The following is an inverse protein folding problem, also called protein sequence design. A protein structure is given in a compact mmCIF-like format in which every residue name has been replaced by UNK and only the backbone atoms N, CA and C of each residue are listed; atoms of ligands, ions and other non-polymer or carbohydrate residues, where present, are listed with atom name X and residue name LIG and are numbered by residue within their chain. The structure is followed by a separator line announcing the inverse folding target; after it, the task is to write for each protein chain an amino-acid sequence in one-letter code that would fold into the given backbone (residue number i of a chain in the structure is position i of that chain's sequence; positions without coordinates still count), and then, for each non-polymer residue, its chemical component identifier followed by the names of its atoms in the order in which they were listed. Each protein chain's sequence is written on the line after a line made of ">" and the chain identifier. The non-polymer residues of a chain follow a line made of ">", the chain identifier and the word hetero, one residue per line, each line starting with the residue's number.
data_IF_046239796765
#
_entry.id   IF_046239796765
#
_cell.length_a   1.000
_cell.length_b   1.000
_cell.length_c   1.000
_cell.angle_alpha   90.00
_cell.angle_beta   90.00
_cell.angle_gamma   90.00
#
_symmetry.space_group_name_H-M   'P 1'
#
loop_
_entity.id
_entity.type
_entity.pdbx_description
1 polymer ?
#
# COMPACT_ATOMS: atom_id res chain seq x y z
N UNK A 1 69.84 -61.81 -17.67
CA UNK A 1 71.12 -62.61 -17.92
C UNK A 1 70.71 -63.99 -18.53
N UNK A 2 71.73 -64.92 -19.44
CA UNK A 2 70.83 -65.54 -20.32
C UNK A 2 71.57 -66.98 -19.48
N UNK A 3 70.84 -67.98 -19.42
CA UNK A 3 71.29 -69.32 -20.07
C UNK A 3 70.44 -69.91 -20.99
N UNK A 4 71.04 -70.32 -22.25
CA UNK A 4 70.20 -71.55 -23.07
C UNK A 4 71.34 -72.90 -22.50
N UNK A 5 69.99 -73.77 -22.25
CA UNK A 5 70.47 -75.48 -22.40
C UNK A 5 69.89 -75.58 -23.49
N UNK A 6 70.59 -76.34 -24.32
CA UNK A 6 70.18 -77.42 -25.43
C UNK A 6 70.33 -78.92 -25.04
N UNK A 7 69.33 -79.46 -25.24
CA UNK A 7 69.57 -81.34 -24.83
C UNK A 7 68.74 -81.59 -26.34
N UNK A 8 69.57 -82.02 -27.37
CA UNK A 8 69.27 -82.71 -28.64
C UNK A 8 68.98 -83.84 -28.40
N UNK A 9 68.03 -84.45 -29.53
CA UNK A 9 67.39 -85.97 -29.71
C UNK A 9 66.13 -86.15 -30.22
N UNK A 10 66.69 -86.35 -31.55
CA UNK A 10 65.74 -86.86 -32.62
C UNK A 10 65.17 -88.03 -32.19
N UNK A 11 64.15 -88.62 -32.67
CA UNK A 11 63.69 -89.26 -33.34
C UNK A 11 61.99 -89.03 -34.15
N UNK A 12 61.37 -89.29 -35.31
CA UNK A 12 60.86 -88.93 -35.64
C UNK A 12 59.28 -89.63 -35.65
N UNK A 13 58.62 -89.84 -35.26
CA UNK A 13 57.32 -90.07 -34.99
C UNK A 13 56.14 -89.26 -35.57
N UNK A 14 55.34 -89.58 -36.17
CA UNK A 14 54.39 -88.86 -36.94
C UNK A 14 53.07 -88.51 -36.25
N UNK A 15 52.77 -86.84 -36.93
CA UNK A 15 51.73 -86.51 -36.82
C UNK A 15 50.28 -86.88 -36.37
N UNK A 16 50.23 -86.80 -35.52
CA UNK A 16 48.56 -86.83 -34.93
C UNK A 16 48.02 -85.87 -34.30
N UNK A 17 47.32 -84.66 -34.68
CA UNK A 17 47.11 -83.58 -33.98
C UNK A 17 46.59 -83.73 -32.59
N UNK A 18 47.01 -83.66 -31.90
CA UNK A 18 46.66 -83.32 -29.90
C UNK A 18 45.81 -82.21 -30.03
N UNK A 19 44.37 -82.02 -29.89
CA UNK A 19 43.66 -80.71 -29.90
C UNK A 19 43.84 -81.21 -28.21
N UNK A 20 44.58 -80.78 -27.59
CA UNK A 20 44.35 -81.21 -26.15
C UNK A 20 44.03 -79.67 -25.46
N UNK A 21 42.95 -79.07 -26.13
CA UNK A 21 42.46 -77.83 -25.43
C UNK A 21 41.50 -78.10 -23.99
N UNK A 22 41.90 -77.43 -23.06
CA UNK A 22 41.46 -77.82 -21.89
C UNK A 22 39.76 -77.81 -21.97
N UNK A 23 39.06 -78.50 -21.43
CA UNK A 23 37.50 -78.39 -21.82
C UNK A 23 37.01 -77.07 -21.00
N UNK A 24 36.40 -76.71 -21.65
CA UNK A 24 35.87 -75.31 -20.87
C UNK A 24 34.72 -75.63 -19.57
N UNK A 25 35.22 -74.91 -18.81
CA UNK A 25 34.24 -74.85 -17.78
C UNK A 25 32.76 -74.57 -17.31
N UNK A 26 32.19 -74.98 -16.79
CA UNK A 26 30.87 -75.05 -16.79
C UNK A 26 30.75 -73.64 -16.15
N UNK A 27 30.01 -72.24 -17.11
CA UNK A 27 29.59 -71.09 -16.00
C UNK A 27 28.86 -71.17 -15.50
N UNK A 28 29.03 -70.95 -14.26
CA UNK A 28 27.70 -70.93 -13.29
C UNK A 28 26.27 -70.48 -13.58
N UNK A 29 25.79 -70.76 -13.05
CA UNK A 29 24.40 -69.93 -13.13
C UNK A 29 24.04 -68.66 -12.99
N UNK A 30 23.40 -67.57 -13.52
CA UNK A 30 23.19 -65.98 -13.15
C UNK A 30 21.95 -66.11 -12.77
N UNK A 31 21.66 -65.36 -12.15
CA UNK A 31 20.22 -64.46 -11.46
C UNK A 31 19.67 -64.10 -11.87
N UNK A 32 20.13 -63.51 -13.35
CA UNK A 32 19.13 -62.53 -14.27
C UNK A 32 18.26 -64.02 -15.21
N UNK A 33 18.60 -64.82 -15.09
CA UNK A 33 17.86 -65.82 -15.90
C UNK A 33 16.89 -66.21 -15.25
N UNK A 34 16.88 -66.05 -14.08
CA UNK A 34 15.24 -66.24 -13.25
C UNK A 34 14.57 -65.19 -13.21
N UNK A 35 15.04 -63.94 -13.66
CA UNK A 35 14.19 -62.52 -13.33
C UNK A 35 13.31 -62.63 -15.02
N UNK A 36 13.34 -63.00 -15.93
CA UNK A 36 12.08 -63.20 -16.79
C UNK A 36 10.90 -63.21 -16.86
N UNK A 37 9.76 -62.30 -16.83
CA UNK A 37 8.47 -62.60 -16.71
C UNK A 37 7.88 -64.05 -17.18
N UNK A 38 8.73 -64.32 -18.10
CA UNK A 38 8.06 -65.65 -19.11
C UNK A 38 8.97 -66.84 -18.68
N UNK A 39 9.49 -66.96 -17.33
CA UNK A 39 10.42 -67.98 -17.09
C UNK A 39 9.89 -69.07 -17.19
N UNK A 40 10.17 -69.95 -18.08
CA UNK A 40 9.79 -71.59 -18.30
C UNK A 40 11.01 -72.70 -18.01
N UNK A 41 10.73 -73.40 -16.89
CA UNK A 41 12.17 -74.30 -16.50
C UNK A 41 12.34 -75.23 -17.56
N UNK A 42 11.66 -75.63 -18.40
CA UNK A 42 11.54 -76.88 -19.70
C UNK A 42 12.65 -76.21 -20.53
N UNK A 43 12.29 -74.52 -21.04
CA UNK A 43 12.89 -73.92 -22.14
C UNK A 43 14.56 -73.52 -21.69
N UNK A 44 14.65 -73.33 -19.90
CA UNK A 44 15.60 -73.11 -19.10
C UNK A 44 16.60 -74.43 -19.49
N UNK A 45 16.33 -75.08 -18.73
CA UNK A 45 16.53 -76.43 -18.29
C UNK A 45 17.14 -77.02 -20.51
N UNK A 46 16.72 -76.96 -21.21
CA UNK A 46 17.20 -77.01 -22.46
C UNK A 46 18.04 -76.30 -23.10
N UNK A 47 18.22 -75.01 -22.45
CA UNK A 47 19.60 -74.01 -23.03
C UNK A 47 20.21 -74.39 -22.32
N UNK A 48 20.56 -74.77 -21.48
CA UNK A 48 21.69 -75.52 -20.61
C UNK A 48 22.37 -76.51 -21.10
N UNK A 49 21.48 -77.42 -22.12
CA UNK A 49 22.34 -78.73 -22.28
C UNK A 49 23.71 -78.22 -23.31
N UNK A 50 23.75 -77.24 -23.91
CA UNK A 50 25.42 -77.41 -24.61
C UNK A 50 26.46 -77.29 -23.31
N UNK A 51 26.01 -77.20 -22.18
CA UNK A 51 27.43 -77.03 -20.63
C UNK A 51 27.12 -77.82 -20.84
N UNK A 52 28.53 -78.80 -20.81
CA UNK A 52 28.91 -80.18 -20.47
C UNK A 52 29.04 -80.69 -18.41
N UNK A 53 28.15 -80.40 -18.49
CA UNK A 53 27.86 -80.53 -16.60
C UNK A 53 27.10 -81.67 -16.19
N UNK A 54 27.21 -82.12 -15.28
CA UNK A 54 26.80 -84.04 -15.09
C UNK A 54 25.36 -83.52 -14.17
N UNK A 55 24.20 -83.56 -14.14
CA UNK A 55 22.69 -83.47 -13.86
C UNK A 55 23.12 -83.73 -12.16
N UNK A 56 23.68 -84.16 -11.85
CA UNK A 56 24.13 -84.00 -10.25
C UNK A 56 24.54 -82.58 -9.66
N UNK A 57 25.59 -82.16 -10.85
CA UNK A 57 26.30 -80.95 -10.44
C UNK A 57 24.94 -79.81 -10.64
N UNK A 58 24.43 -80.01 -11.64
CA UNK A 58 23.41 -78.73 -11.79
C UNK A 58 22.02 -78.86 -10.81
N UNK A 59 22.48 -79.84 -10.30
CA UNK A 59 21.02 -80.23 -9.11
C UNK A 59 21.49 -79.48 -7.34
N UNK A 60 23.10 -79.58 -6.96
CA UNK A 60 23.32 -79.34 -6.27
C UNK A 60 23.77 -77.31 -6.23
N UNK A 61 24.01 -77.17 -7.63
CA UNK A 61 24.25 -75.67 -7.56
C UNK A 61 22.71 -75.18 -7.31
N UNK A 62 22.05 -75.43 -7.88
CA UNK A 62 20.50 -74.86 -8.04
C UNK A 62 20.12 -74.84 -6.25
N UNK A 63 20.32 -76.40 -5.54
CA UNK A 63 20.08 -75.82 -4.51
C UNK A 63 20.88 -75.04 -3.72
N UNK A 64 22.35 -74.64 -3.87
CA UNK A 64 22.60 -73.89 -2.93
C UNK A 64 22.65 -72.23 -3.70
N UNK A 65 22.36 -71.95 -5.05
CA UNK A 65 21.49 -70.81 -5.34
C UNK A 65 20.03 -70.64 -4.42
N UNK A 66 19.46 -71.65 -4.17
CA UNK A 66 18.35 -71.21 -3.31
C UNK A 66 18.32 -71.17 -1.81
N UNK A 67 19.27 -71.93 -1.55
CA UNK A 67 19.73 -71.61 -0.20
C UNK A 67 20.53 -69.76 0.14
N UNK A 68 21.21 -69.85 -1.11
CA UNK A 68 21.77 -68.35 -0.85
C UNK A 68 20.73 -67.03 -0.93
N UNK A 69 19.47 -67.31 -1.99
CA UNK A 69 18.37 -66.52 -2.22
C UNK A 69 17.64 -66.60 -0.63
N UNK A 70 17.21 -67.46 -0.26
CA UNK A 70 16.63 -67.55 1.03
C UNK A 70 17.23 -67.01 2.44
N UNK A 71 18.41 -67.31 2.27
CA UNK A 71 19.23 -66.29 3.43
C UNK A 71 19.18 -65.04 3.16
N UNK A 72 19.54 -64.60 1.72
CA UNK A 72 19.48 -63.28 1.40
C UNK A 72 18.28 -62.41 1.58
N UNK A 73 17.10 -63.25 1.28
CA UNK A 73 15.63 -62.48 1.19
C UNK A 73 15.42 -62.62 3.38
N UNK A 74 16.11 -63.25 3.96
CA UNK A 74 16.17 -62.91 5.77
C UNK A 74 16.65 -62.06 5.72
N UNK A 75 17.90 -62.03 5.52
CA UNK A 75 18.92 -60.64 5.87
C UNK A 75 18.47 -59.52 4.85
N UNK A 76 17.80 -59.33 4.21
CA UNK A 76 17.00 -58.05 3.60
C UNK A 76 16.09 -57.91 4.40
N UNK A 77 15.13 -58.95 5.04
CA UNK A 77 13.77 -58.75 5.50
C UNK A 77 14.26 -58.16 6.81
N UNK A 78 15.68 -58.34 7.08
CA UNK A 78 15.92 -58.10 8.52
C UNK A 78 16.67 -56.35 8.71
N UNK A 79 17.46 -56.53 7.78
CA UNK A 79 18.03 -55.10 7.49
C UNK A 79 16.95 -54.20 7.52
N UNK A 80 16.28 -54.13 6.34
CA UNK A 80 14.80 -53.02 6.20
C UNK A 80 13.50 -53.15 7.18
N UNK A 81 13.46 -54.32 7.92
CA UNK A 81 12.75 -54.36 9.02
C UNK A 81 12.56 -53.50 9.64
N UNK A 82 14.12 -52.51 10.61
CA UNK A 82 13.81 -51.39 11.33
C UNK A 82 13.43 -50.27 10.41
N UNK A 83 13.43 -50.09 9.04
CA UNK A 83 13.33 -48.82 8.48
C UNK A 83 11.35 -49.27 7.81
N UNK A 84 11.11 -49.86 8.11
CA UNK A 84 9.48 -50.77 7.82
C UNK A 84 9.01 -50.26 9.16
N UNK A 85 9.12 -50.60 10.29
CA UNK A 85 8.45 -50.12 11.05
C UNK A 85 8.86 -48.43 11.76
N UNK A 86 9.70 -47.46 11.36
CA UNK A 86 10.35 -46.38 11.55
C UNK A 86 9.50 -45.48 10.53
N UNK A 87 8.55 -46.29 8.82
CA UNK A 87 8.07 -45.71 8.13
C UNK A 87 6.43 -46.08 8.77
N UNK A 88 6.22 -47.06 9.42
CA UNK A 88 4.89 -47.16 9.99
C UNK A 88 4.66 -46.74 11.15
N UNK A 89 5.48 -46.08 12.35
CA UNK A 89 5.31 -45.40 13.38
C UNK A 89 5.08 -44.02 12.67
N UNK A 90 6.16 -43.46 12.01
CA UNK A 90 6.21 -41.67 11.49
C UNK A 90 5.04 -41.67 10.19
N UNK A 91 4.54 -42.85 10.32
CA UNK A 91 3.24 -42.56 8.77
C UNK A 91 1.68 -42.57 9.95
N UNK A 92 1.88 -43.52 11.32
CA UNK A 92 1.01 -43.29 12.34
C UNK A 92 1.04 -42.22 13.01
N UNK A 93 1.83 -41.72 13.23
CA UNK A 93 1.66 -39.57 13.75
C UNK A 93 1.66 -38.74 13.24
N UNK A 94 1.45 -39.08 11.34
CA UNK A 94 2.26 -38.25 10.32
C UNK A 94 0.07 -37.44 10.89
N UNK A 95 -0.99 -38.38 10.78
CA UNK A 95 -2.00 -37.94 10.54
C UNK A 95 -2.62 -36.71 11.67
N UNK A 96 -1.66 -36.93 13.47
CA UNK A 96 -1.97 -36.12 14.20
C UNK A 96 -1.01 -34.65 14.16
N UNK A 97 -0.11 -35.14 13.54
CA UNK A 97 0.28 -33.37 13.17
C UNK A 97 -0.69 -32.84 11.96
N UNK A 98 -1.35 -33.59 11.16
CA UNK A 98 -1.88 -32.53 10.15
C UNK A 98 -2.86 -32.39 10.58
N UNK A 99 -3.39 -32.82 11.57
CA UNK A 99 -4.88 -32.37 12.30
C UNK A 99 -4.59 -31.13 13.34
N UNK A 100 -3.33 -31.04 13.60
CA UNK A 100 -2.56 -30.00 15.01
C UNK A 100 -2.52 -28.65 13.83
N UNK A 101 -1.73 -29.08 12.36
CA UNK A 101 -1.69 -27.89 11.72
C UNK A 101 -2.94 -27.55 11.43
N UNK A 102 -3.87 -27.94 10.63
CA UNK A 102 -5.19 -28.01 10.42
C UNK A 102 -6.08 -26.98 11.41
N UNK A 103 -5.95 -27.43 12.72
CA UNK A 103 -6.40 -26.38 13.91
C UNK A 103 -5.77 -25.09 13.77
N UNK A 104 -4.91 -25.52 13.86
CA UNK A 104 -3.82 -24.50 13.90
C UNK A 104 -4.24 -23.14 12.70
N UNK A 105 -4.68 -23.83 11.48
CA UNK A 105 -4.78 -23.00 10.31
C UNK A 105 -6.39 -21.74 10.14
N UNK A 106 -7.13 -23.09 11.11
CA UNK A 106 -8.56 -22.96 11.31
C UNK A 106 -8.34 -21.28 12.36
N UNK A 107 -7.65 -21.74 12.91
CA UNK A 107 -7.26 -20.62 14.46
C UNK A 107 -6.71 -19.25 13.78
N UNK A 108 -6.30 -19.40 13.00
CA UNK A 108 -5.27 -18.61 12.35
C UNK A 108 -6.41 -17.84 11.16
N UNK A 109 -7.34 -18.49 10.69
CA UNK A 109 -7.94 -17.58 9.78
C UNK A 109 -9.26 -17.10 10.60
N UNK A 110 -9.79 -17.43 11.65
CA UNK A 110 -10.63 -17.02 12.55
C UNK A 110 -9.96 -15.53 13.36
N UNK A 111 -8.60 -15.50 13.21
CA UNK A 111 -7.92 -13.92 13.97
C UNK A 111 -7.65 -13.16 13.06
N UNK A 112 -7.12 -13.75 11.42
CA UNK A 112 -7.28 -12.68 10.71
C UNK A 112 -9.09 -12.30 10.18
N UNK A 113 -9.57 -13.11 10.21
CA UNK A 113 -11.17 -12.41 10.23
C UNK A 113 -11.74 -11.66 11.21
N UNK A 114 -11.16 -11.98 12.35
CA UNK A 114 -11.71 -10.95 13.81
C UNK A 114 -10.80 -9.61 13.63
N UNK A 115 -10.01 -9.60 13.05
CA UNK A 115 -8.59 -8.40 12.85
C UNK A 115 -9.29 -7.66 11.95
N UNK A 116 -9.54 -8.48 10.46
CA UNK A 116 -10.56 -7.74 9.65
C UNK A 116 -11.68 -6.85 9.36
N UNK A 117 -12.22 -7.31 10.87
CA UNK A 117 -13.42 -6.71 11.26
C UNK A 117 -13.64 -5.60 12.00
N UNK A 118 -12.35 -5.45 12.84
CA UNK A 118 -11.81 -4.72 13.30
C UNK A 118 -11.54 -3.59 12.94
N UNK A 119 -10.52 -3.84 11.74
CA UNK A 119 -10.06 -3.01 10.68
C UNK A 119 -11.27 -2.27 9.69
N UNK A 120 -12.04 -3.04 9.73
CA UNK A 120 -13.08 -2.61 8.60
C UNK A 120 -14.34 -1.28 9.52
N UNK A 121 -14.49 -2.09 10.80
CA UNK A 121 -15.55 -0.96 11.80
C UNK A 121 -14.30 0.44 11.95
N UNK A 122 -13.47 0.04 12.24
CA UNK A 122 -12.42 1.41 12.78
C UNK A 122 -12.65 2.68 11.45
N UNK A 123 -12.43 1.30 10.03
CA UNK A 123 -12.95 2.67 8.74
C UNK A 123 -13.64 3.16 8.83
N UNK A 124 -14.75 2.34 8.97
CA UNK A 124 -16.54 3.37 9.07
C UNK A 124 -16.33 4.54 9.88
N UNK A 125 -15.84 4.49 11.44
CA UNK A 125 -15.66 5.08 12.27
C UNK A 125 -14.62 6.32 11.93
N UNK A 126 -13.61 5.99 11.30
CA UNK A 126 -13.10 7.28 10.68
C UNK A 126 -13.51 8.13 9.30
N UNK A 127 -14.40 7.43 8.81
CA UNK A 127 -14.84 7.71 7.32
C UNK A 127 -15.76 9.13 7.69
N UNK A 128 -16.61 8.32 8.74
CA UNK A 128 -18.15 9.14 9.36
C UNK A 128 -17.56 10.54 10.00
N UNK A 129 -16.23 10.14 11.12
CA UNK A 129 -15.31 11.48 11.51
C UNK A 129 -14.88 12.22 10.85
N UNK A 130 -14.67 11.87 9.27
CA UNK A 130 -14.17 12.71 8.45
C UNK A 130 -15.20 13.63 7.86
N UNK A 131 -16.12 13.25 7.50
CA UNK A 131 -17.58 13.97 7.65
C UNK A 131 -18.14 14.67 8.25
N UNK A 132 -17.83 14.36 9.49
CA UNK A 132 -18.19 15.45 10.51
C UNK A 132 -17.14 16.47 10.20
N UNK A 133 -15.86 16.20 10.46
CA UNK A 133 -14.85 16.95 10.26
C UNK A 133 -14.86 18.02 8.97
N UNK A 134 -15.63 17.74 7.57
CA UNK A 134 -15.86 18.35 6.76
C UNK A 134 -17.05 19.40 6.79
N UNK A 135 -17.52 18.83 7.74
CA UNK A 135 -19.11 19.91 7.46
C UNK A 135 -18.62 20.70 8.44
N UNK A 136 -18.09 20.55 9.72
CA UNK A 136 -17.35 21.60 10.61
C UNK A 136 -16.65 22.33 10.51
N UNK A 137 -15.54 22.06 9.37
CA UNK A 137 -14.66 22.87 8.09
C UNK A 137 -15.12 24.10 7.60
N UNK A 138 -16.70 23.73 6.96
CA UNK A 138 -17.54 24.22 6.34
C UNK A 138 -18.18 25.46 7.12
N UNK A 139 -18.77 24.88 8.05
CA UNK A 139 -19.25 25.65 9.27
C UNK A 139 -18.34 26.91 10.04
N UNK A 140 -16.69 26.30 10.44
CA UNK A 140 -15.87 27.65 10.71
C UNK A 140 -15.49 28.38 9.87
N UNK A 141 -15.75 27.73 7.98
CA UNK A 141 -15.16 28.45 7.21
C UNK A 141 -16.35 29.51 6.73
N UNK A 142 -17.90 29.30 7.29
CA UNK A 142 -18.89 30.24 7.32
C UNK A 142 -18.83 31.29 8.29
N UNK A 143 -18.62 30.92 9.49
CA UNK A 143 -18.03 31.76 10.52
C UNK A 143 -17.04 32.84 10.67
N UNK A 144 -15.72 32.49 10.15
CA UNK A 144 -14.28 33.16 9.61
C UNK A 144 -14.16 34.47 8.66
N UNK A 145 -15.86 33.96 7.88
CA UNK A 145 -16.14 34.91 6.69
C UNK A 145 -17.63 36.00 7.01
N UNK A 146 -18.09 35.35 8.19
CA UNK A 146 -19.46 36.25 8.60
C UNK A 146 -18.24 37.23 9.90
N UNK A 147 -17.31 36.60 10.65
CA UNK A 147 -15.97 37.63 11.34
C UNK A 147 -15.95 38.37 10.35
N UNK A 148 -15.30 38.13 8.97
CA UNK A 148 -14.61 38.98 8.83
C UNK A 148 -15.34 40.09 7.91
N UNK A 149 -16.75 40.13 7.98
CA UNK A 149 -17.64 41.05 7.41
C UNK A 149 -17.92 41.33 8.51
N UNK A 150 -18.11 41.25 9.45
CA UNK A 150 -18.57 41.97 10.80
C UNK A 150 -17.16 42.99 10.90
N UNK A 151 -16.07 42.35 11.24
CA UNK A 151 -14.91 43.25 11.43
C UNK A 151 -14.50 44.22 10.04
N UNK A 152 -14.61 43.86 8.84
CA UNK A 152 -14.97 45.49 7.51
C UNK A 152 -15.73 46.22 7.92
N UNK A 153 -17.25 45.91 8.54
CA UNK A 153 -18.06 46.44 8.55
C UNK A 153 -18.29 47.57 9.93
N UNK A 154 -17.18 47.44 10.51
CA UNK A 154 -16.97 48.18 11.98
C UNK A 154 -15.57 49.17 11.63
N UNK A 155 -14.77 48.82 10.80
CA UNK A 155 -13.89 49.53 10.54
C UNK A 155 -14.28 50.60 9.55
N UNK A 156 -15.27 50.08 8.55
CA UNK A 156 -15.39 51.06 7.28
C UNK A 156 -16.93 51.78 8.10
N UNK A 157 -17.51 51.99 9.24
CA UNK A 157 -17.59 52.63 10.47
C UNK A 157 -17.29 53.34 11.27
N UNK A 158 -15.96 53.35 11.21
CA UNK A 158 -14.89 53.99 12.15
C UNK A 158 -14.93 54.99 11.40
N UNK A 159 -14.05 54.70 10.45
CA UNK A 159 -13.86 55.24 8.93
C UNK A 159 -14.86 56.55 8.37
N UNK A 160 -15.98 56.03 8.99
CA UNK A 160 -17.14 57.37 8.38
C UNK A 160 -18.03 57.65 9.44
N UNK A 161 -17.02 57.61 10.86
CA UNK A 161 -17.84 58.33 11.74
C UNK A 161 -19.03 58.15 12.14
N UNK A 162 -19.18 57.15 11.57
CA UNK A 162 -21.12 57.03 11.96
C UNK A 162 -21.04 56.80 13.77
N UNK A 163 -21.67 57.72 14.69
CA UNK A 163 -21.35 57.64 15.84
C UNK A 163 -21.36 56.43 16.41
N UNK A 164 -20.92 55.30 16.93
CA UNK A 164 -21.05 54.53 17.84
C UNK A 164 -21.77 54.75 19.10
N UNK A 165 -23.47 54.61 19.20
CA UNK A 165 -23.85 54.83 20.31
C UNK A 165 -23.73 53.16 21.24
N UNK A 166 -22.69 53.56 21.08
CA UNK A 166 -22.36 51.97 22.28
C UNK A 166 -21.52 53.09 23.47
N UNK A 167 -22.25 52.70 24.66
CA UNK A 167 -21.86 53.68 25.64
C UNK A 167 -20.22 53.02 25.84
N UNK A 168 -19.84 53.87 26.65
CA UNK A 168 -18.51 53.43 27.85
C UNK A 168 -18.65 52.29 28.49
N UNK A 169 -18.34 51.28 28.40
CA UNK A 169 -18.01 50.11 29.82
C UNK A 169 -16.34 50.00 30.10
N UNK A 170 -16.26 50.51 31.36
CA UNK A 170 -14.97 49.89 31.18
C UNK A 170 -14.65 48.87 32.12
N UNK A 171 -14.08 47.26 31.48
CA UNK A 171 -13.12 46.66 32.47
C UNK A 171 -12.01 45.92 31.60
N UNK A 172 -10.87 46.36 32.57
CA UNK A 172 -9.69 45.96 32.48
C UNK A 172 -10.12 44.62 33.21
N UNK A 173 -9.27 43.94 32.35
CA UNK A 173 -9.48 42.45 32.81
C UNK A 173 -8.48 41.53 31.95
N UNK A 174 -7.33 41.45 32.51
CA UNK A 174 -6.14 40.66 32.79
C UNK A 174 -6.32 39.59 32.16
N UNK A 175 -6.07 38.88 30.72
CA UNK A 175 -6.08 37.38 29.88
C UNK A 175 -4.63 37.24 30.17
N UNK A 176 -4.38 36.17 30.71
CA UNK A 176 -2.83 35.44 30.80
C UNK A 176 -2.98 34.84 29.08
N UNK A 177 -2.23 35.49 28.20
CA UNK A 177 -1.37 34.41 27.02
C UNK A 177 -1.16 32.92 27.88
N UNK A 178 -1.91 31.81 27.76
CA UNK A 178 -1.41 30.24 27.64
C UNK A 178 -0.69 29.73 26.19
N UNK A 179 0.35 29.87 25.81
CA UNK A 179 1.06 29.74 24.53
C UNK A 179 -0.11 28.66 23.92
N UNK A 180 -0.86 29.06 22.72
CA UNK A 180 -1.25 28.20 21.83
C UNK A 180 -0.45 28.51 20.52
N UNK A 181 0.79 28.27 20.12
CA UNK A 181 1.72 27.65 18.89
C UNK A 181 1.09 27.47 17.66
N UNK A 182 0.34 27.83 16.99
CA UNK A 182 -0.33 28.29 15.80
C UNK A 182 0.88 28.04 14.38
N UNK A 183 1.27 26.95 14.00
CA UNK A 183 2.18 26.70 12.81
C UNK A 183 2.84 27.77 11.93
N UNK A 184 3.56 28.04 11.70
CA UNK A 184 4.23 29.09 10.83
C UNK A 184 3.98 28.27 9.50
N UNK A 185 3.18 29.04 8.93
CA UNK A 185 3.13 28.83 7.44
C UNK A 185 2.07 30.31 7.15
N UNK A 186 2.33 30.75 6.48
CA UNK A 186 1.96 32.40 5.89
C UNK A 186 1.59 33.51 6.96
N UNK A 187 2.71 33.89 7.23
CA UNK A 187 3.20 35.00 7.81
C UNK A 187 3.72 35.62 6.37
N UNK A 188 2.83 36.37 5.78
CA UNK A 188 2.80 37.31 4.66
C UNK A 188 2.88 38.43 4.61
N UNK A 189 4.12 38.89 5.10
CA UNK A 189 4.60 40.62 4.25
C UNK A 189 3.57 41.54 4.73
N UNK A 190 3.31 41.77 6.42
CA UNK A 190 2.62 43.40 6.05
C UNK A 190 3.96 44.31 6.14
N UNK A 191 3.24 44.40 4.93
CA UNK A 191 4.16 45.90 4.41
C UNK A 191 3.78 47.40 5.49
N UNK A 192 4.71 47.72 6.08
CA UNK A 192 5.10 49.12 7.17
C UNK A 192 5.11 49.90 5.73
N UNK A 193 3.33 50.62 6.11
CA UNK A 193 2.83 51.68 5.33
C UNK A 193 4.08 53.32 5.56
N UNK A 194 4.74 53.42 5.13
CA UNK A 194 5.76 54.22 5.30
C UNK A 194 5.07 55.82 4.87
N UNK A 195 4.41 56.59 4.77
CA UNK A 195 3.94 57.65 4.45
C UNK A 195 4.93 58.64 4.10
N UNK A 196 4.74 58.28 2.72
CA UNK A 196 5.85 58.94 1.66
C UNK A 196 4.97 59.86 1.01
N UNK A 197 4.72 61.07 1.75
CA UNK A 197 3.93 62.60 1.00
C UNK A 197 4.93 62.72 -0.34
N UNK A 198 4.14 62.51 -1.43
CA UNK A 198 4.37 62.82 -3.07
C UNK A 198 3.23 63.05 -3.50
N UNK A 199 2.59 64.63 -4.07
CA UNK A 199 2.20 64.44 -5.45
C UNK A 199 0.67 65.06 -4.99
N UNK A 200 0.01 66.32 -5.54
CA UNK A 200 -0.85 66.62 -5.68
C UNK A 200 -0.99 66.07 -7.18
N UNK A 201 -1.63 65.20 -7.67
CA UNK A 201 -1.89 64.87 -8.90
C UNK A 201 -3.66 65.27 -9.12
N UNK A 202 -3.73 66.83 -9.89
CA UNK A 202 -4.24 67.57 -10.72
C UNK A 202 -4.77 67.06 -11.38
N UNK A 203 -5.82 65.70 -11.67
CA UNK A 203 -6.70 65.30 -12.04
C UNK A 203 -7.57 63.91 -11.44
N UNK A 204 -7.51 63.76 -9.81
CA UNK A 204 -8.40 62.91 -9.20
C UNK A 204 -9.52 63.34 -9.01
N UNK A 205 -10.41 63.26 -10.00
CA UNK A 205 -12.14 63.42 -9.59
C UNK A 205 -13.08 62.55 -8.58
N UNK A 206 -11.91 62.04 -7.24
CA UNK A 206 -12.56 61.80 -6.08
C UNK A 206 -11.57 61.64 -4.88
N UNK A 207 -11.56 62.23 -3.93
CA UNK A 207 -11.06 62.23 -3.03
C UNK A 207 -10.52 60.88 -3.11
N UNK A 208 -9.30 60.62 -2.65
CA UNK A 208 -8.58 59.13 -2.38
C UNK A 208 -8.95 58.36 -1.36
N UNK A 209 -9.30 59.17 -0.02
CA UNK A 209 -9.80 58.60 0.73
C UNK A 209 -11.51 58.29 0.49
N UNK A 210 -12.38 58.97 -0.03
CA UNK A 210 -13.37 58.69 -0.59
C UNK A 210 -13.55 57.21 -1.73
N UNK A 211 -12.96 57.26 -2.63
CA UNK A 211 -12.58 55.86 -3.48
C UNK A 211 -12.05 55.08 -2.46
N UNK A 212 -11.21 54.98 -1.72
CA UNK A 212 -11.09 53.68 -0.96
C UNK A 212 -11.96 53.50 -0.09
N UNK A 213 -13.01 54.06 0.71
CA UNK A 213 -14.46 53.69 1.22
C UNK A 213 -15.16 52.98 0.48
N UNK A 214 -15.02 53.48 -1.16
CA UNK A 214 -15.89 52.71 -1.70
C UNK A 214 -15.69 51.12 -2.02
N UNK A 215 -14.63 51.50 -2.68
CA UNK A 215 -14.07 49.99 -2.99
C UNK A 215 -14.05 49.15 -1.51
N UNK A 216 -14.20 49.91 -0.60
CA UNK A 216 -14.01 48.78 0.50
C UNK A 216 -15.64 48.33 0.96
N UNK A 217 -16.33 49.34 0.54
CA UNK A 217 -17.80 48.73 0.85
C UNK A 217 -17.98 48.21 -0.52
N UNK A 218 -18.06 47.78 -1.48
CA UNK A 218 -18.24 47.02 -2.72
C UNK A 218 -17.32 45.96 -2.69
N UNK A 219 -16.64 45.60 -1.85
CA UNK A 219 -15.48 44.23 -1.19
C UNK A 219 -17.03 43.86 0.15
N UNK A 220 -17.43 44.40 0.85
CA UNK A 220 -18.12 43.88 1.48
C UNK A 220 -19.73 43.74 0.59
N UNK A 221 -19.91 44.42 -0.11
CA UNK A 221 -21.17 43.95 -0.83
C UNK A 221 -20.97 42.73 -1.46
N UNK A 222 -19.80 42.60 -1.74
CA UNK A 222 -19.69 41.24 -2.75
C UNK A 222 -19.55 39.84 -2.08
N UNK A 223 -18.83 40.12 -0.69
CA UNK A 223 -18.37 39.25 0.30
C UNK A 223 -19.86 38.83 0.92
N UNK A 224 -20.65 40.04 1.41
CA UNK A 224 -21.96 39.58 1.27
C UNK A 224 -22.87 38.80 0.74
N UNK A 225 -22.82 38.94 -0.49
CA UNK A 225 -23.52 38.32 -1.50
C UNK A 225 -22.97 36.73 -1.57
N UNK A 226 -21.62 36.45 -1.37
CA UNK A 226 -20.95 35.43 -1.40
C UNK A 226 -21.88 34.02 -0.42
N UNK A 227 -22.45 34.51 0.39
CA UNK A 227 -22.95 34.24 1.62
C UNK A 227 -24.52 34.16 0.84
N UNK A 228 -24.98 33.06 2.40
CA UNK A 228 -26.31 32.89 1.26
C UNK A 228 -27.41 33.95 1.93
N UNK A 229 -27.91 34.58 1.02
CA UNK A 229 -28.62 36.00 1.35
C UNK A 229 -29.65 35.96 2.80
N UNK A 230 -30.19 34.43 3.24
CA UNK A 230 -30.94 33.88 3.99
C UNK A 230 -30.44 34.07 5.34
N UNK A 231 -29.24 34.43 5.99
CA UNK A 231 -28.35 34.20 6.76
C UNK A 231 -29.03 35.46 8.12
N UNK A 232 -29.03 34.64 9.28
CA UNK A 232 -29.75 35.72 10.03
C UNK A 232 -28.96 36.97 10.36
N UNK A 233 -27.55 36.29 10.41
CA UNK A 233 -26.43 38.10 10.85
C UNK A 233 -26.48 38.67 9.81
N UNK A 234 -26.77 38.18 8.25
CA UNK A 234 -26.77 39.00 7.52
C UNK A 234 -27.58 39.86 7.54
N UNK A 235 -29.02 39.98 7.53
CA UNK A 235 -29.84 40.49 7.76
C UNK A 235 -30.45 41.14 9.04
N UNK A 236 -29.41 40.95 10.00
CA UNK A 236 -29.62 41.47 10.65
C UNK A 236 -27.94 43.14 10.78
N UNK A 237 -27.01 42.65 10.02
CA UNK A 237 -26.46 43.82 9.32
C UNK A 237 -26.67 44.54 8.04
N UNK A 238 -27.91 43.96 7.12
CA UNK A 238 -28.63 45.17 6.49
C UNK A 238 -28.66 46.20 7.04
N UNK A 239 -29.57 46.99 8.03
CA UNK A 239 -29.95 48.22 8.19
C UNK A 239 -28.62 48.82 8.49
N UNK A 240 -26.80 48.72 9.15
CA UNK A 240 -26.14 49.03 9.19
C UNK A 240 -25.34 49.27 7.94
N UNK A 241 -25.06 47.94 6.73
CA UNK A 241 -24.87 48.21 5.61
C UNK A 241 -25.60 49.49 4.68
N UNK A 242 -27.00 49.63 4.67
CA UNK A 242 -28.18 50.45 4.49
C UNK A 242 -27.71 52.01 5.01
N UNK A 243 -27.52 52.51 6.25
CA UNK A 243 -26.99 53.65 7.10
C UNK A 243 -25.34 53.72 6.04
N UNK A 244 -24.39 52.92 6.19
CA UNK A 244 -23.21 52.96 5.18
C UNK A 244 -23.52 53.64 4.00
N UNK A 245 -24.33 52.95 3.23
CA UNK A 245 -24.68 53.35 1.77
C UNK A 245 -25.28 54.76 1.29
N UNK A 246 -26.27 54.98 2.20
CA UNK A 246 -26.49 56.21 2.36
C UNK A 246 -26.17 57.51 2.65
N UNK A 247 -24.87 57.07 3.81
CA UNK A 247 -23.47 58.34 3.94
C UNK A 247 -22.87 58.28 2.79
N UNK A 248 -22.12 57.14 2.05
CA UNK A 248 -21.14 57.58 1.01
C UNK A 248 -22.14 57.82 -0.43
N UNK A 249 -23.61 57.56 -0.72
CA UNK A 249 -24.24 58.16 -1.77
C UNK A 249 -24.34 59.53 -1.27
N UNK A 250 -24.95 60.19 -0.24
CA UNK A 250 -24.74 61.62 0.19
C UNK A 250 -23.50 62.43 0.15
N UNK A 251 -22.08 62.02 0.41
CA UNK A 251 -20.65 61.73 0.39
C UNK A 251 -20.71 62.05 -1.31
N UNK A 252 -21.07 61.34 -2.42
CA UNK A 252 -21.05 61.17 -3.64
C UNK A 252 -21.98 62.16 -4.40
N UNK A 253 -23.01 62.35 -4.13
CA UNK A 253 -23.89 63.39 -4.21
C UNK A 253 -23.61 64.92 -3.91
N UNK A 254 -22.42 65.07 -3.10
CA UNK A 254 -21.65 66.34 -3.14
C UNK A 254 -20.61 66.28 -3.56
N UNK A 255 -19.72 65.60 -3.99
CA UNK A 255 -18.47 65.77 -4.84
C UNK A 255 -19.26 65.99 -6.32
N UNK A 256 -20.25 65.36 -6.67
CA UNK A 256 -20.80 65.69 -8.27
C UNK A 256 -21.84 66.65 -8.17
N UNK A 257 -21.63 67.70 -7.34
CA UNK A 257 -22.32 68.95 -6.92
C UNK A 257 -21.23 70.01 -7.42
N UNK A 258 -19.91 69.76 -7.03
CA UNK A 258 -19.25 70.34 -6.88
C UNK A 258 -18.00 70.59 -7.65
N UNK A 259 -18.56 68.87 -8.68
CA UNK A 259 -17.58 69.09 -10.43
C UNK A 259 -18.52 69.55 -11.38
N UNK A 260 -17.82 70.17 -12.41
CA UNK A 260 -18.73 70.49 -13.55
C UNK A 260 -18.15 69.80 -14.38
N UNK A 261 -17.16 68.76 -14.59
CA UNK A 261 -16.67 68.22 -16.09
C UNK A 261 -17.69 67.23 -16.21
N UNK A 262 -17.88 67.05 -17.58
CA UNK A 262 -18.76 66.12 -18.35
C UNK A 262 -18.43 64.78 -17.80
N UNK A 263 -17.08 64.67 -18.11
CA UNK A 263 -16.58 63.20 -17.88
C UNK A 263 -16.62 62.45 -17.30
N UNK A 264 -15.90 63.34 -15.47
CA UNK A 264 -15.75 63.20 -14.15
C UNK A 264 -17.18 62.51 -13.66
N UNK A 265 -17.92 63.79 -14.01
CA UNK A 265 -19.25 63.30 -13.59
C UNK A 265 -20.50 62.08 -13.96
N UNK A 266 -19.94 61.77 -15.55
CA UNK A 266 -19.90 60.27 -16.44
C UNK A 266 -19.36 59.04 -15.79
N UNK A 267 -18.12 59.38 -14.46
CA UNK A 267 -17.37 58.22 -14.10
C UNK A 267 -18.16 58.06 -12.52
N UNK A 268 -18.47 59.39 -11.74
CA UNK A 268 -18.64 59.23 -10.55
C UNK A 268 -20.62 58.64 -10.54
N UNK A 269 -21.19 59.02 -11.17
CA UNK A 269 -22.34 58.39 -11.97
C UNK A 269 -22.16 57.01 -11.94
N UNK A 270 -21.29 56.75 -12.68
CA UNK A 270 -21.22 54.80 -12.53
C UNK A 270 -20.40 53.99 -11.23
N UNK A 271 -20.16 54.58 -10.77
CA UNK A 271 -19.51 54.66 -9.20
C UNK A 271 -21.07 54.65 -8.09
N UNK A 272 -21.66 55.33 -8.42
CA UNK A 272 -23.32 55.61 -7.70
C UNK A 272 -24.04 54.51 -8.33
N UNK A 273 -23.90 54.31 -9.49
CA UNK A 273 -25.24 53.18 -9.64
C UNK A 273 -24.30 51.63 -9.37
N UNK A 274 -23.23 51.60 -9.40
CA UNK A 274 -22.41 50.20 -8.83
C UNK A 274 -22.31 50.11 -6.62
N UNK A 275 -22.71 51.28 -6.20
CA UNK A 275 -23.16 51.54 -4.95
C UNK A 275 -24.48 51.40 -5.00
N UNK A 276 -25.31 51.53 -5.58
CA UNK A 276 -26.86 51.62 -5.50
C UNK A 276 -26.91 49.83 -5.47
N UNK A 277 -26.75 49.15 -6.77
CA UNK A 277 -27.03 47.77 -7.18
C UNK A 277 -26.14 46.87 -6.72
#
# INVERSE_FOLDING_TARGET
>A
MSSRFYFGGSDSGSDVGDNDAPLPFPKPIDRSDFLTPDFDPTRFLSSLSDRFQTLEDLQTELRDLSHTLNKELVDLVNDNYQEFLSLGSTLSGGEEKIEDIRVGMLGFQRDIKAVREKVDARRLEVTELLKQKKVLKQEVGVGRALLELAERLDQLEGKLNISRGRASDPSDGKFQEEDIQWGEEWTEMVVSESDEEYDSDEGAVLSPRLRRRIEEFLILKHLAGRHSPRHPFILAQEPRMRKIQEILLSDLDLTIKGEPEGKTKQQVLQVRTAVEH
#
